data_IF_022254848383
#
_entry.id   IF_022254848383
#
_cell.length_a   1.000
_cell.length_b   1.000
_cell.length_c   1.000
_cell.angle_alpha   90.00
_cell.angle_beta   90.00
_cell.angle_gamma   90.00
#
_symmetry.space_group_name_H-M   'P 1'
#
loop_
_entity.id
_entity.type
_entity.pdbx_description
1 polymer ?
#
# COMPACT_ATOMS: atom_id res chain seq x y z
N UNK A 1 -52.47 -12.60 -38.07
CA UNK A 1 -51.10 -12.75 -38.80
C UNK A 1 -50.20 -14.11 -38.96
N UNK A 2 -50.31 -14.36 -40.54
CA UNK A 2 -50.04 -15.69 -41.33
C UNK A 2 -47.92 -16.16 -40.74
N UNK A 3 -48.52 -17.08 -39.92
CA UNK A 3 -47.08 -17.68 -39.96
C UNK A 3 -46.03 -18.18 -40.75
N UNK A 4 -45.18 -18.43 -40.84
CA UNK A 4 -43.87 -18.37 -41.83
C UNK A 4 -44.46 -20.15 -42.71
N UNK A 5 -44.37 -21.43 -41.90
CA UNK A 5 -45.34 -22.32 -42.81
C UNK A 5 -46.76 -22.22 -43.47
N UNK A 6 -47.27 -21.33 -42.59
CA UNK A 6 -48.98 -21.09 -43.42
C UNK A 6 -48.84 -20.51 -44.61
N UNK A 7 -47.90 -19.58 -44.66
CA UNK A 7 -47.45 -18.90 -45.93
C UNK A 7 -47.15 -19.69 -47.01
N UNK A 8 -45.69 -20.70 -46.59
CA UNK A 8 -45.38 -21.79 -47.67
C UNK A 8 -46.44 -22.76 -48.39
N UNK A 9 -47.39 -23.18 -46.96
CA UNK A 9 -48.16 -24.41 -47.41
C UNK A 9 -48.95 -23.30 -48.32
N UNK A 10 -49.87 -22.35 -48.09
CA UNK A 10 -50.28 -21.32 -49.15
C UNK A 10 -50.16 -21.56 -50.60
N UNK A 11 -48.64 -21.23 -50.74
CA UNK A 11 -47.78 -20.85 -52.10
C UNK A 11 -47.68 -22.23 -52.56
N UNK A 12 -47.87 -23.33 -51.86
CA UNK A 12 -47.30 -24.72 -52.42
C UNK A 12 -48.73 -25.75 -53.45
N UNK A 13 -49.65 -24.88 -53.01
CA UNK A 13 -51.14 -25.03 -53.33
C UNK A 13 -51.69 -24.22 -54.60
N UNK A 14 -50.89 -23.21 -54.81
CA UNK A 14 -51.39 -22.59 -55.91
C UNK A 14 -50.31 -23.53 -57.34
N UNK A 15 -49.07 -23.37 -56.28
CA UNK A 15 -47.73 -24.67 -57.46
C UNK A 15 -48.85 -25.68 -57.80
N UNK A 16 -49.16 -26.63 -57.20
CA UNK A 16 -50.17 -27.57 -57.20
C UNK A 16 -51.33 -27.69 -58.49
N UNK A 17 -51.66 -26.24 -58.85
CA UNK A 17 -52.53 -25.40 -59.91
C UNK A 17 -53.42 -25.68 -59.36
N UNK A 18 -54.04 -25.01 -57.52
CA UNK A 18 -55.33 -24.60 -57.58
C UNK A 18 -55.57 -22.91 -57.74
N UNK A 19 -56.92 -23.04 -58.05
CA UNK A 19 -57.32 -21.39 -58.54
C UNK A 19 -57.07 -20.74 -57.15
N UNK A 20 -55.99 -18.83 -57.55
CA UNK A 20 -56.09 -17.82 -56.33
C UNK A 20 -57.39 -17.79 -55.98
N UNK A 21 -58.68 -17.86 -56.32
CA UNK A 21 -59.81 -17.34 -55.43
C UNK A 21 -59.80 -18.20 -55.13
N UNK A 22 -60.01 -19.55 -54.53
CA UNK A 22 -60.37 -21.33 -53.78
C UNK A 22 -59.71 -20.92 -52.97
N UNK A 23 -58.50 -20.78 -53.17
CA UNK A 23 -56.98 -20.67 -51.84
C UNK A 23 -57.37 -19.05 -51.09
N UNK A 24 -57.91 -18.10 -51.37
CA UNK A 24 -58.02 -17.03 -50.71
C UNK A 24 -59.79 -17.12 -49.94
N UNK A 25 -60.41 -18.22 -50.33
CA UNK A 25 -61.49 -18.26 -49.60
C UNK A 25 -60.98 -19.55 -48.31
N UNK A 26 -60.62 -20.72 -48.83
CA UNK A 26 -59.86 -21.57 -48.16
C UNK A 26 -58.89 -20.93 -46.58
N UNK A 27 -58.18 -20.17 -47.32
CA UNK A 27 -57.31 -19.62 -46.12
C UNK A 27 -57.39 -18.09 -45.62
N UNK A 28 -58.74 -17.43 -45.93
CA UNK A 28 -59.27 -16.27 -45.63
C UNK A 28 -58.32 -15.43 -45.67
N UNK A 29 -57.51 -15.57 -47.23
CA UNK A 29 -56.19 -14.52 -47.33
C UNK A 29 -56.96 -13.45 -48.66
N UNK A 30 -56.33 -12.32 -48.50
CA UNK A 30 -56.91 -11.12 -49.46
C UNK A 30 -56.20 -11.60 -50.72
N UNK A 31 -56.40 -11.46 -52.04
CA UNK A 31 -55.96 -11.49 -53.42
C UNK A 31 -54.94 -11.08 -53.10
N UNK A 32 -54.84 -9.46 -53.16
CA UNK A 32 -53.51 -8.75 -53.14
C UNK A 32 -52.42 -8.88 -52.13
N UNK A 33 -52.81 -9.99 -50.85
CA UNK A 33 -51.78 -10.54 -50.07
C UNK A 33 -51.21 -11.44 -50.81
N UNK A 34 -51.93 -12.49 -51.35
CA UNK A 34 -51.46 -14.00 -51.81
C UNK A 34 -50.57 -13.17 -53.31
N UNK A 35 -51.08 -12.55 -54.50
CA UNK A 35 -49.92 -11.64 -55.55
C UNK A 35 -48.90 -11.43 -54.69
N UNK A 36 -48.84 -10.45 -54.22
CA UNK A 36 -47.75 -10.03 -53.04
C UNK A 36 -46.74 -11.50 -52.71
N UNK A 37 -47.23 -11.89 -52.11
CA UNK A 37 -46.26 -13.04 -51.87
C UNK A 37 -45.70 -14.23 -53.14
N UNK A 38 -46.68 -14.85 -53.95
CA UNK A 38 -46.30 -15.10 -54.88
C UNK A 38 -45.14 -14.29 -56.16
N UNK A 39 -45.16 -13.04 -55.80
CA UNK A 39 -44.37 -12.41 -56.55
C UNK A 39 -43.16 -11.81 -55.66
N UNK A 40 -43.26 -12.33 -54.33
CA UNK A 40 -41.95 -12.41 -53.19
C UNK A 40 -40.66 -13.87 -53.50
N UNK A 41 -41.67 -14.91 -53.59
CA UNK A 41 -41.17 -16.21 -53.75
C UNK A 41 -40.96 -16.62 -55.36
N UNK A 42 -41.18 -15.55 -56.29
CA UNK A 42 -41.02 -16.27 -57.54
C UNK A 42 -39.51 -16.62 -57.87
N UNK A 43 -39.21 -17.80 -58.29
CA UNK A 43 -37.71 -18.06 -58.52
C UNK A 43 -37.49 -17.42 -59.86
N UNK A 44 -36.11 -16.21 -59.46
CA UNK A 44 -35.48 -16.51 -60.45
C UNK A 44 -34.35 -17.37 -61.43
N UNK A 45 -34.48 -17.67 -61.94
CA UNK A 45 -33.05 -18.67 -62.71
C UNK A 45 -31.84 -18.10 -62.28
N UNK A 46 -30.85 -18.18 -61.49
CA UNK A 46 -29.39 -18.42 -61.85
C UNK A 46 -28.80 -19.43 -62.70
N UNK A 47 -27.51 -19.02 -63.19
CA UNK A 47 -26.52 -20.15 -63.58
C UNK A 47 -26.19 -21.15 -62.69
N UNK A 48 -26.12 -20.67 -61.44
CA UNK A 48 -25.57 -22.09 -60.38
C UNK A 48 -27.27 -22.71 -60.45
N UNK A 49 -27.14 -23.85 -60.13
CA UNK A 49 -28.55 -24.65 -59.88
C UNK A 49 -29.47 -24.55 -58.74
N UNK A 50 -29.32 -23.29 -58.17
CA UNK A 50 -30.42 -22.37 -56.76
C UNK A 50 -30.84 -21.48 -57.64
N UNK A 51 -32.68 -21.62 -57.36
CA UNK A 51 -33.47 -20.74 -57.79
C UNK A 51 -33.25 -19.89 -56.62
N UNK A 52 -33.05 -18.30 -56.62
CA UNK A 52 -32.66 -17.48 -55.68
C UNK A 52 -34.69 -16.84 -55.76
N UNK A 53 -35.06 -16.61 -54.93
CA UNK A 53 -35.93 -15.59 -54.64
C UNK A 53 -36.11 -14.35 -54.67
N UNK A 54 -37.13 -13.47 -54.82
CA UNK A 54 -36.82 -11.55 -55.16
C UNK A 54 -36.17 -11.44 -53.28
N UNK A 55 -37.32 -12.29 -52.33
CA UNK A 55 -37.15 -11.91 -51.14
C UNK A 55 -35.33 -12.81 -50.39
N UNK A 56 -35.31 -13.56 -51.16
CA UNK A 56 -33.80 -14.13 -50.61
C UNK A 56 -32.64 -13.29 -50.91
N UNK A 57 -32.83 -12.30 -52.11
CA UNK A 57 -31.72 -11.37 -52.51
C UNK A 57 -31.61 -10.41 -51.50
N UNK A 58 -33.09 -9.77 -51.25
CA UNK A 58 -33.22 -8.64 -50.77
C UNK A 58 -32.50 -8.66 -49.10
N UNK A 59 -32.88 -10.28 -48.32
CA UNK A 59 -32.51 -10.90 -47.21
C UNK A 59 -30.95 -11.04 -46.92
N UNK A 60 -30.46 -10.80 -48.42
CA UNK A 60 -28.54 -11.26 -48.47
C UNK A 60 -28.19 -9.65 -49.00
N UNK A 61 -29.01 -9.20 -49.02
CA UNK A 61 -28.63 -7.76 -49.74
C UNK A 61 -28.48 -6.43 -48.49
N UNK A 62 -29.51 -6.84 -47.44
CA UNK A 62 -29.44 -6.34 -45.96
C UNK A 62 -28.97 -6.85 -45.02
N UNK A 63 -28.06 -8.22 -45.39
CA UNK A 63 -27.26 -8.89 -44.75
C UNK A 63 -25.92 -8.21 -44.92
N UNK A 64 -25.15 -8.07 -45.89
CA UNK A 64 -24.12 -7.37 -46.59
C UNK A 64 -24.34 -5.85 -46.20
N UNK A 65 -25.50 -5.33 -46.15
CA UNK A 65 -24.99 -3.86 -45.61
C UNK A 65 -24.97 -3.89 -44.01
N UNK A 66 -25.90 -4.98 -43.17
CA UNK A 66 -25.02 -5.09 -41.87
C UNK A 66 -23.67 -5.30 -41.40
N UNK A 67 -23.22 -6.33 -42.56
CA UNK A 67 -22.24 -7.01 -42.03
C UNK A 67 -20.66 -6.40 -42.58
N UNK A 68 -21.15 -5.19 -43.50
CA UNK A 68 -20.34 -4.34 -43.94
C UNK A 68 -20.07 -3.01 -42.67
N UNK A 69 -21.46 -2.71 -42.13
CA UNK A 69 -21.31 -1.67 -40.84
C UNK A 69 -20.56 -2.32 -39.74
N UNK A 70 -21.03 -3.77 -39.29
CA UNK A 70 -20.21 -4.33 -38.28
C UNK A 70 -18.54 -4.65 -38.20
N UNK A 71 -18.01 -4.67 -39.93
CA UNK A 71 -16.91 -4.84 -39.56
C UNK A 71 -16.01 -2.77 -40.09
N UNK A 72 -16.80 -2.31 -40.41
CA UNK A 72 -16.68 -0.84 -39.76
C UNK A 72 -16.66 -0.76 -38.61
N UNK A 73 -17.33 -0.62 -37.57
CA UNK A 73 -17.20 -0.75 -36.26
C UNK A 73 -16.26 -1.16 -35.87
N UNK A 74 -15.87 -2.87 -35.99
CA UNK A 74 -15.04 -3.43 -35.17
C UNK A 74 -13.23 -2.74 -36.09
N UNK A 75 -13.25 -2.41 -37.08
CA UNK A 75 -12.01 -1.11 -37.33
C UNK A 75 -11.48 -0.32 -36.68
N UNK A 76 -12.31 0.49 -36.41
CA UNK A 76 -13.14 1.98 -35.28
C UNK A 76 -12.41 1.22 -34.01
N UNK A 77 -12.93 0.35 -33.77
CA UNK A 77 -12.91 0.06 -32.08
C UNK A 77 -11.15 -0.63 -32.02
N UNK A 78 -10.58 -0.61 -32.90
CA UNK A 78 -9.19 -1.40 -32.82
C UNK A 78 -9.46 -2.96 -32.44
N UNK A 79 -9.89 -3.63 -33.05
CA UNK A 79 -10.10 -4.93 -32.84
C UNK A 79 -10.57 -5.37 -31.20
N UNK A 80 -11.56 -5.00 -30.64
CA UNK A 80 -11.47 -5.39 -29.31
C UNK A 80 -11.98 -6.85 -28.70
N UNK A 81 -12.15 -7.85 -29.76
CA UNK A 81 -12.49 -9.13 -29.76
C UNK A 81 -12.32 -10.26 -28.66
N UNK A 82 -10.86 -9.62 -27.58
CA UNK A 82 -10.92 -10.41 -27.03
C UNK A 82 -10.67 -9.48 -25.54
N UNK A 83 -11.43 -8.43 -25.45
CA UNK A 83 -10.93 -7.79 -24.18
C UNK A 83 -12.50 -8.26 -23.27
N UNK A 84 -12.54 -7.16 -21.80
CA UNK A 84 -13.78 -8.05 -21.26
C UNK A 84 -14.56 -6.47 -21.48
N UNK A 85 -15.99 -7.04 -21.01
CA UNK A 85 -16.76 -5.72 -21.40
C UNK A 85 -17.27 -4.77 -20.47
N UNK A 86 -16.01 -4.73 -19.64
CA UNK A 86 -15.65 -3.54 -18.97
C UNK A 86 -14.85 -2.36 -19.43
N UNK A 87 -14.00 -3.05 -20.49
CA UNK A 87 -13.17 -2.19 -21.46
C UNK A 87 -13.83 -1.94 -23.18
N UNK A 88 -14.89 -2.80 -23.17
CA UNK A 88 -15.67 -2.24 -24.22
C UNK A 88 -16.64 -1.31 -23.96
N UNK A 89 -17.33 -1.34 -23.13
CA UNK A 89 -18.39 -0.40 -22.74
C UNK A 89 -18.09 1.31 -22.93
N UNK A 90 -16.26 1.98 -22.33
CA UNK A 90 -16.19 3.07 -22.65
C UNK A 90 -16.02 3.31 -24.55
N UNK A 91 -15.35 2.63 -25.00
CA UNK A 91 -15.56 2.35 -26.86
C UNK A 91 -16.93 2.52 -26.73
N UNK A 92 -17.47 1.51 -26.38
CA UNK A 92 -19.10 1.82 -27.40
C UNK A 92 -19.77 2.97 -26.99
N UNK A 93 -19.75 3.61 -25.82
CA UNK A 93 -19.84 5.05 -25.68
C UNK A 93 -19.53 6.38 -26.42
N UNK A 94 -18.04 6.07 -26.77
CA UNK A 94 -17.47 6.81 -27.88
C UNK A 94 -17.37 6.85 -28.84
N UNK A 95 -17.41 5.53 -29.45
CA UNK A 95 -18.26 5.14 -31.06
C UNK A 95 -19.74 5.86 -31.15
N UNK A 96 -20.39 5.61 -30.40
CA UNK A 96 -22.19 6.79 -30.41
C UNK A 96 -21.64 7.96 -30.07
N UNK A 97 -21.45 8.19 -29.43
CA UNK A 97 -21.15 9.74 -29.44
C UNK A 97 -20.10 10.98 -30.44
N UNK A 98 -19.25 10.04 -30.86
CA UNK A 98 -18.25 10.65 -31.95
C UNK A 98 -18.63 10.23 -33.77
N UNK A 99 -19.27 9.18 -33.30
CA UNK A 99 -19.61 8.29 -35.22
C UNK A 99 -20.82 8.04 -35.13
N UNK A 100 -21.98 8.83 -33.93
CA UNK A 100 -23.33 8.28 -34.35
C UNK A 100 -23.76 6.91 -34.56
N UNK A 101 -23.33 5.84 -34.59
CA UNK A 101 -23.39 4.73 -34.89
C UNK A 101 -24.46 4.23 -33.70
N UNK A 102 -25.63 3.21 -34.32
CA UNK A 102 -26.99 2.67 -33.63
C UNK A 102 -26.08 1.52 -32.76
N UNK A 103 -26.97 1.99 -31.40
CA UNK A 103 -27.00 1.16 -30.11
C UNK A 103 -26.55 -0.36 -30.44
N UNK A 104 -27.36 -0.45 -31.62
CA UNK A 104 -27.56 -1.97 -31.94
C UNK A 104 -26.66 -2.72 -32.60
N UNK A 105 -26.41 -1.61 -33.75
CA UNK A 105 -25.02 -1.77 -34.71
C UNK A 105 -23.88 -2.35 -33.71
N UNK A 106 -23.66 -1.31 -32.71
CA UNK A 106 -22.52 -1.28 -31.71
C UNK A 106 -22.53 -2.84 -30.83
N UNK A 107 -23.49 -2.94 -29.92
CA UNK A 107 -23.43 -3.82 -29.35
C UNK A 107 -23.49 -5.55 -30.08
N UNK A 108 -23.67 -5.31 -31.25
CA UNK A 108 -23.99 -6.54 -32.04
C UNK A 108 -22.54 -6.52 -32.63
N UNK A 109 -22.01 -5.67 -33.22
CA UNK A 109 -20.16 -5.76 -33.71
C UNK A 109 -19.64 -6.05 -32.66
N UNK A 110 -19.40 -5.08 -31.48
CA UNK A 110 -18.53 -5.84 -30.18
C UNK A 110 -19.09 -7.31 -29.25
N UNK A 111 -20.41 -7.89 -29.73
CA UNK A 111 -20.61 -8.73 -28.49
C UNK A 111 -21.13 -8.65 -27.40
N UNK A 112 -21.75 -7.07 -27.19
CA UNK A 112 -22.51 -6.78 -25.97
C UNK A 112 -23.57 -6.50 -25.89
N UNK A 113 -24.38 -7.09 -24.42
CA UNK A 113 -25.89 -7.09 -24.39
C UNK A 113 -25.94 -5.69 -24.37
N UNK A 114 -26.98 -4.99 -24.63
CA UNK A 114 -27.47 -3.73 -25.05
C UNK A 114 -28.12 -3.54 -23.83
N UNK A 115 -28.32 -3.68 -22.74
CA UNK A 115 -28.80 -3.96 -21.11
C UNK A 115 -27.32 -3.15 -20.18
N UNK A 116 -26.28 -4.17 -20.85
CA UNK A 116 -25.21 -3.86 -20.44
C UNK A 116 -24.39 -2.11 -21.05
N UNK A 117 -25.03 -1.90 -22.01
CA UNK A 117 -24.70 -0.36 -22.73
C UNK A 117 -25.45 0.53 -21.60
N UNK A 118 -26.68 0.44 -21.45
CA UNK A 118 -27.93 1.08 -21.03
C UNK A 118 -27.66 0.80 -19.73
N UNK A 119 -27.54 -0.14 -18.89
CA UNK A 119 -26.70 0.09 -17.26
C UNK A 119 -25.21 0.86 -17.17
N UNK A 120 -24.05 1.06 -18.32
CA UNK A 120 -23.57 1.69 -18.37
C UNK A 120 -23.35 3.47 -18.59
N UNK A 121 -24.42 3.79 -18.86
CA UNK A 121 -24.52 4.81 -19.82
C UNK A 121 -25.79 5.74 -18.77
N UNK A 122 -26.87 4.79 -18.32
CA UNK A 122 -27.56 5.75 -17.82
C UNK A 122 -27.71 5.48 -15.76
N UNK A 123 -26.76 3.99 -15.59
CA UNK A 123 -26.17 3.43 -13.91
C UNK A 123 -25.43 4.25 -13.28
N UNK A 124 -23.92 5.01 -13.94
CA UNK A 124 -23.38 5.73 -13.23
C UNK A 124 -23.38 6.63 -12.48
N UNK A 125 -23.87 6.20 -11.20
CA UNK A 125 -23.34 7.12 -9.87
C UNK A 125 -22.02 7.97 -10.47
N UNK A 126 -22.17 9.21 -10.69
CA UNK A 126 -20.38 10.22 -10.75
C UNK A 126 -19.57 9.46 -9.75
N UNK A 127 -19.97 9.37 -8.57
CA UNK A 127 -19.48 8.40 -7.58
C UNK A 127 -19.44 7.12 -7.14
N UNK A 128 -18.90 6.20 -6.90
CA UNK A 128 -19.60 4.89 -6.08
C UNK A 128 -19.52 5.14 -4.67
N UNK A 129 -20.61 4.71 -3.84
CA UNK A 129 -20.55 4.56 -2.38
C UNK A 129 -19.10 4.37 -1.71
N UNK A 130 -18.56 3.33 -2.28
CA UNK A 130 -17.43 3.32 -2.07
C UNK A 130 -16.18 4.38 -2.25
N UNK A 131 -16.23 5.38 -3.42
CA UNK A 131 -15.26 6.58 -3.83
C UNK A 131 -15.84 7.76 -2.61
N UNK A 132 -16.86 7.76 -2.25
CA UNK A 132 -17.49 8.67 -1.26
C UNK A 132 -16.73 8.63 0.20
N UNK A 133 -17.20 6.96 0.43
CA UNK A 133 -16.42 6.43 1.43
C UNK A 133 -15.07 6.87 1.94
N UNK A 134 -14.16 6.53 0.91
CA UNK A 134 -12.87 7.01 0.92
C UNK A 134 -12.37 8.26 0.91
N UNK A 135 -13.06 9.06 0.26
CA UNK A 135 -13.12 10.83 0.26
C UNK A 135 -13.30 11.31 1.74
N UNK A 136 -14.38 11.15 2.40
CA UNK A 136 -14.36 11.19 3.59
C UNK A 136 -13.48 10.72 4.84
N UNK A 137 -12.88 9.24 4.36
CA UNK A 137 -11.70 8.79 5.10
C UNK A 137 -10.58 9.41 4.85
N UNK A 138 -10.09 9.85 3.85
CA UNK A 138 -9.03 10.72 3.46
C UNK A 138 -9.38 12.19 4.76
N UNK A 139 -9.96 12.62 4.13
CA UNK A 139 -10.63 13.91 4.95
C UNK A 139 -9.79 13.34 6.31
N UNK A 140 -11.03 12.84 7.23
CA UNK A 140 -10.53 12.21 8.50
C UNK A 140 -9.03 11.63 8.94
N UNK A 141 -8.50 11.15 7.63
CA UNK A 141 -6.98 10.66 8.07
C UNK A 141 -6.46 12.00 8.36
N UNK A 142 -6.04 13.22 6.85
CA UNK A 142 -5.55 14.01 7.00
C UNK A 142 -5.32 14.98 8.19
N UNK A 143 -6.53 15.46 9.01
CA UNK A 143 -7.25 15.92 10.11
C UNK A 143 -6.51 15.27 11.21
N UNK A 144 -6.74 13.66 11.51
CA UNK A 144 -5.59 13.28 12.63
C UNK A 144 -4.22 13.22 12.30
N UNK A 145 -3.90 12.93 10.96
CA UNK A 145 -2.35 13.32 11.00
C UNK A 145 -1.82 14.63 11.50
N UNK A 146 -2.46 15.79 10.96
CA UNK A 146 -2.13 17.41 10.97
C UNK A 146 -2.49 17.26 12.80
N UNK A 147 -2.83 16.85 13.17
CA UNK A 147 -3.19 16.95 14.64
C UNK A 147 -2.61 16.42 15.13
N UNK A 148 -1.78 15.21 15.32
CA UNK A 148 -0.68 14.41 15.46
C UNK A 148 0.94 14.57 15.53
N UNK A 149 0.59 16.51 14.53
CA UNK A 149 2.11 16.77 14.09
C UNK A 149 2.82 15.85 13.37
N UNK A 150 2.12 15.09 12.07
CA UNK A 150 2.84 14.03 11.07
C UNK A 150 3.07 12.89 11.89
N UNK A 151 2.92 12.72 13.44
CA UNK A 151 3.42 11.74 14.39
C UNK A 151 2.91 10.52 13.99
N UNK A 152 1.52 10.30 14.07
CA UNK A 152 1.20 8.71 13.69
C UNK A 152 1.00 8.53 12.65
N UNK A 153 1.35 7.10 12.25
CA UNK A 153 1.30 6.05 10.94
C UNK A 153 -0.26 5.61 10.82
N UNK A 154 -0.29 4.19 10.10
CA UNK A 154 -1.97 3.73 9.85
C UNK A 154 -1.95 2.91 11.05
N UNK A 155 -1.18 2.35 12.11
CA UNK A 155 -2.18 1.76 13.19
C UNK A 155 -2.69 2.89 14.16
N UNK A 156 -1.98 3.95 14.14
CA UNK A 156 -2.24 4.95 15.33
C UNK A 156 -3.65 5.83 15.12
N UNK A 157 -3.79 6.30 13.25
CA UNK A 157 -4.54 6.77 12.85
C UNK A 157 -5.78 5.85 13.22
N UNK A 158 -5.61 4.62 12.66
CA UNK A 158 -7.43 3.76 12.85
C UNK A 158 -7.77 3.71 14.22
N UNK A 159 -7.12 3.72 15.25
CA UNK A 159 -7.02 3.96 16.90
C UNK A 159 -7.93 4.97 16.92
N UNK A 160 -7.60 6.04 16.65
CA UNK A 160 -8.10 7.47 16.32
C UNK A 160 -9.31 7.81 15.16
N UNK A 161 -9.29 7.12 14.18
CA UNK A 161 -10.43 6.96 13.37
C UNK A 161 -11.61 6.06 14.40
N UNK A 162 -11.52 4.72 14.74
CA UNK A 162 -12.15 3.91 15.54
C UNK A 162 -13.04 4.76 16.85
N UNK A 163 -12.40 6.16 17.54
CA UNK A 163 -12.49 7.01 18.38
C UNK A 163 -13.50 8.19 18.38
N UNK A 164 -13.85 8.15 16.38
CA UNK A 164 -14.25 9.26 15.72
C UNK A 164 -15.40 8.76 15.12
N UNK A 165 -15.57 7.56 15.56
CA UNK A 165 -17.00 6.62 14.73
C UNK A 165 -16.68 5.90 13.47
N UNK A 166 -15.54 5.84 12.63
CA UNK A 166 -15.11 5.24 11.56
C UNK A 166 -14.83 4.15 11.55
N UNK A 167 -15.21 2.83 10.97
CA UNK A 167 -14.34 1.83 11.17
C UNK A 167 -13.55 1.55 9.53
N UNK A 168 -12.64 1.22 9.35
CA UNK A 168 -11.44 0.83 8.27
C UNK A 168 -10.50 -0.29 8.63
N UNK A 169 -9.87 -0.90 7.71
CA UNK A 169 -9.07 -1.75 8.20
C UNK A 169 -7.58 -0.70 7.86
N UNK A 170 -6.53 -1.54 8.79
CA UNK A 170 -5.44 -0.53 8.78
C UNK A 170 -5.22 -0.67 7.17
N UNK A 171 -4.65 -1.89 6.31
CA UNK A 171 -4.12 -1.91 5.09
C UNK A 171 -4.97 -0.45 4.38
N UNK A 172 -6.14 -0.51 4.45
CA UNK A 172 -7.08 0.16 3.72
C UNK A 172 -6.42 2.04 3.90
N UNK A 173 -6.16 2.15 5.73
CA UNK A 173 -5.90 3.29 6.16
C UNK A 173 -4.19 3.96 5.34
N UNK A 174 -3.11 2.29 5.30
CA UNK A 174 -2.30 2.94 4.70
C UNK A 174 -2.10 2.76 3.43
N UNK A 175 -2.76 2.18 2.59
CA UNK A 175 -3.13 2.63 1.19
C UNK A 175 -3.52 4.20 0.62
N UNK A 176 -4.64 4.50 1.66
CA UNK A 176 -4.98 5.90 1.48
C UNK A 176 -4.03 6.90 1.89
N UNK A 177 -3.14 6.82 3.07
CA UNK A 177 -1.92 7.60 3.92
C UNK A 177 -1.41 7.81 2.25
N UNK A 178 -0.82 6.92 1.97
CA UNK A 178 0.22 6.65 0.70
C UNK A 178 -0.08 7.26 -0.66
N UNK A 179 -1.30 7.33 -0.96
CA UNK A 179 -2.39 8.28 -1.94
C UNK A 179 -2.33 9.45 -1.49
N UNK A 180 -2.54 10.29 -0.16
CA UNK A 180 -1.94 10.92 -0.05
C UNK A 180 -0.91 11.73 0.87
N UNK A 181 0.25 11.37 0.29
CA UNK A 181 1.74 11.35 0.26
C UNK A 181 1.65 11.32 1.91
N UNK A 182 1.05 11.13 2.92
CA UNK A 182 1.51 11.60 4.11
C UNK A 182 2.57 10.63 4.72
N UNK A 183 3.51 11.03 4.73
CA UNK A 183 4.96 10.19 5.15
C UNK A 183 4.97 10.83 6.82
N UNK A 184 4.69 9.81 7.87
CA UNK A 184 5.22 9.92 8.85
C UNK A 184 6.36 10.19 9.34
N UNK A 185 6.30 11.70 10.58
CA UNK A 185 8.00 11.86 10.72
C UNK A 185 8.33 10.78 11.98
N UNK A 186 8.50 9.59 11.19
CA UNK A 186 9.47 8.93 12.34
C UNK A 186 10.73 9.82 12.99
N UNK A 187 10.53 9.78 13.88
CA UNK A 187 11.72 10.49 14.98
C UNK A 187 12.60 9.83 14.21
N UNK A 188 13.09 10.13 12.95
CA UNK A 188 14.73 9.44 12.91
C UNK A 188 15.54 10.97 13.99
N UNK A 189 15.05 11.79 15.05
CA UNK A 189 15.75 12.67 15.57
C UNK A 189 16.45 12.06 16.57
N UNK A 190 16.36 11.05 16.64
CA UNK A 190 16.70 10.47 18.00
C UNK A 190 18.42 9.88 18.04
N UNK A 191 18.67 9.48 17.01
CA UNK A 191 20.27 8.88 16.42
C UNK A 191 21.04 9.59 15.49
N UNK A 192 20.51 10.64 14.56
CA UNK A 192 21.94 11.03 14.03
C UNK A 192 22.26 12.59 14.61
N UNK A 193 21.17 13.04 15.40
CA UNK A 193 21.44 14.35 15.53
C UNK A 193 22.23 13.77 17.21
N UNK A 194 21.89 13.02 17.82
CA UNK A 194 23.08 12.56 18.96
C UNK A 194 24.34 12.18 18.38
N UNK A 195 24.49 11.10 17.05
CA UNK A 195 25.41 10.71 16.40
C UNK A 195 26.43 11.73 16.57
N UNK A 196 25.60 13.26 15.95
CA UNK A 196 26.47 14.22 15.68
C UNK A 196 27.30 15.19 16.62
N UNK A 197 25.97 15.62 17.79
CA UNK A 197 26.24 16.11 18.87
C UNK A 197 27.52 15.52 19.50
N UNK A 198 27.73 14.05 19.92
CA UNK A 198 28.54 13.05 20.70
C UNK A 198 29.97 12.90 19.47
N UNK A 199 29.62 12.93 18.28
CA UNK A 199 31.05 12.75 17.48
C UNK A 199 32.07 13.93 17.67
N UNK A 200 31.29 15.57 17.74
CA UNK A 200 31.70 16.83 18.21
C UNK A 200 31.97 16.95 19.51
N UNK A 201 31.58 16.26 20.47
CA UNK A 201 32.36 15.95 21.67
C UNK A 201 33.45 15.08 21.78
N UNK A 202 34.48 15.65 20.75
CA UNK A 202 35.71 15.18 20.35
C UNK A 202 36.49 15.67 21.66
N UNK A 203 36.49 14.54 22.95
CA UNK A 203 37.59 15.00 23.46
C UNK A 203 38.57 13.77 23.23
N UNK A 204 39.58 14.70 21.96
CA UNK A 204 40.89 14.14 21.78
C UNK A 204 41.87 13.13 22.45
N UNK A 205 41.41 12.96 24.06
CA UNK A 205 42.06 12.09 25.03
C UNK A 205 41.37 10.83 25.56
N UNK A 206 39.97 10.00 25.00
CA UNK A 206 39.13 9.04 24.88
C UNK A 206 39.24 8.35 24.41
N UNK A 207 40.22 7.09 24.43
CA UNK A 207 40.95 6.04 24.29
C UNK A 207 39.92 4.85 24.56
N UNK A 208 39.70 4.03 23.43
CA UNK A 208 39.24 2.58 24.25
C UNK A 208 40.51 1.46 24.40
N UNK A 209 40.91 1.43 25.44
CA UNK A 209 42.39 0.51 25.90
C UNK A 209 41.90 -1.08 26.67
N UNK A 210 40.70 -1.06 27.15
CA UNK A 210 40.00 -1.91 26.93
C UNK A 210 39.64 -2.95 26.12
N UNK A 211 39.26 -2.67 25.02
CA UNK A 211 38.81 -3.28 23.71
C UNK A 211 38.48 -4.38 23.99
N UNK A 212 37.25 -4.45 25.46
CA UNK A 212 36.28 -5.43 25.15
C UNK A 212 37.31 -6.69 25.90
N UNK A 213 38.13 -6.19 26.19
CA UNK A 213 38.90 -7.92 27.07
C UNK A 213 38.83 -7.68 28.60
N UNK A 214 36.93 -8.21 28.70
CA UNK A 214 36.84 -8.58 30.14
C UNK A 214 37.30 -9.69 30.92
N UNK A 215 38.23 -10.39 29.97
CA UNK A 215 38.64 -11.82 30.90
C UNK A 215 40.31 -11.03 31.57
N UNK A 216 40.30 -11.00 32.77
CA UNK A 216 41.24 -10.42 33.29
C UNK A 216 42.17 -11.50 34.33
N UNK A 217 43.67 -11.73 34.22
CA UNK A 217 44.16 -12.50 34.91
C UNK A 217 44.34 -12.56 36.33
N UNK A 218 44.13 -11.16 36.76
CA UNK A 218 44.55 -11.29 38.29
C UNK A 218 43.58 -9.95 38.58
N UNK A 219 42.80 -9.95 40.04
CA UNK A 219 41.95 -9.20 40.52
C UNK A 219 43.02 -7.47 40.48
N UNK A 220 42.15 -6.32 40.37
CA UNK A 220 42.28 -5.35 40.46
C UNK A 220 43.49 -4.75 39.20
N UNK A 221 43.37 -5.36 37.98
CA UNK A 221 44.33 -4.73 36.85
C UNK A 221 43.07 -3.68 36.10
N UNK A 222 41.61 -4.40 36.27
CA UNK A 222 40.78 -3.19 35.07
C UNK A 222 39.65 -3.15 36.29
N UNK A 223 39.41 -2.02 36.84
CA UNK A 223 37.95 -1.73 37.27
C UNK A 223 36.86 -1.07 36.19
N UNK A 224 35.92 -1.48 36.23
CA UNK A 224 34.88 -1.14 35.02
C UNK A 224 33.98 -0.06 36.29
N UNK A 225 33.17 0.69 35.63
CA UNK A 225 32.53 1.77 36.48
C UNK A 225 31.48 2.48 35.63
N UNK A 226 30.12 2.35 36.07
CA UNK A 226 28.88 2.94 35.68
C UNK A 226 27.88 3.87 36.69
N UNK A 227 27.52 4.72 35.48
CA UNK A 227 26.23 5.86 36.20
C UNK A 227 24.91 5.55 36.36
N UNK A 228 24.22 5.10 36.85
CA UNK A 228 22.94 4.97 36.35
C UNK A 228 22.10 5.74 38.08
N UNK A 229 20.95 5.62 37.38
CA UNK A 229 19.83 6.46 38.17
C UNK A 229 18.82 5.88 38.46
N UNK A 230 18.10 5.74 39.85
CA UNK A 230 17.28 4.93 40.11
C UNK A 230 15.87 6.39 41.19
N UNK A 231 14.87 5.59 40.07
CA UNK A 231 13.74 6.57 40.09
C UNK A 231 12.80 6.26 41.39
N UNK A 232 12.55 6.47 42.58
CA UNK A 232 11.50 6.46 43.37
C UNK A 232 10.29 7.14 42.90
N UNK A 233 9.07 7.06 43.64
CA UNK A 233 7.58 8.04 43.44
C UNK A 233 8.06 9.42 43.75
N UNK A 234 9.07 9.95 44.91
CA UNK A 234 9.20 10.94 45.53
C UNK A 234 10.86 11.29 45.01
N UNK A 235 11.37 10.91 44.16
CA UNK A 235 12.70 11.76 44.05
C UNK A 235 13.77 10.45 43.13
N UNK A 236 14.79 11.11 42.61
CA UNK A 236 15.84 10.81 41.58
C UNK A 236 17.30 10.77 42.27
N UNK A 237 17.81 9.62 42.89
CA UNK A 237 18.43 9.11 42.89
C UNK A 237 19.62 8.89 41.77
N UNK A 238 21.01 8.96 41.92
CA UNK A 238 21.97 8.68 41.05
C UNK A 238 22.71 7.77 41.80
N UNK A 239 23.35 6.37 41.13
CA UNK A 239 23.81 5.43 41.66
C UNK A 239 25.27 5.38 40.74
N UNK A 240 26.90 5.36 41.51
CA UNK A 240 27.98 4.89 40.75
C UNK A 240 28.13 3.62 41.49
N UNK A 241 28.90 2.75 40.26
CA UNK A 241 29.06 1.41 41.00
C UNK A 241 30.69 1.26 40.18
N UNK A 242 31.48 0.93 40.88
CA UNK A 242 32.75 0.50 40.85
C UNK A 242 32.61 -1.44 40.92
N UNK A 243 33.07 -1.99 39.70
CA UNK A 243 33.32 -3.73 39.68
C UNK A 243 34.64 -3.82 39.45
N UNK A 244 35.54 -5.11 40.16
CA UNK A 244 36.60 -5.56 39.14
C UNK A 244 36.28 -6.70 38.57
N UNK A 245 36.98 -5.97 37.27
CA UNK A 245 36.10 -7.34 36.19
C UNK A 245 36.98 -8.56 36.06
N UNK A 246 38.08 -9.24 37.39
CA UNK A 246 38.85 -10.03 37.81
C UNK A 246 37.45 -10.96 38.43
N UNK A 247 37.27 -10.34 39.34
CA UNK A 247 36.28 -11.07 40.33
C UNK A 247 34.67 -10.83 39.98
N UNK A 248 34.39 -10.27 39.25
CA UNK A 248 33.13 -9.32 38.99
C UNK A 248 32.22 -9.10 40.13
N UNK A 249 33.62 -8.67 41.31
CA UNK A 249 32.21 -8.44 42.65
C UNK A 249 32.55 -6.47 42.59
N UNK A 250 31.43 -6.13 43.35
CA UNK A 250 31.35 -4.45 43.39
C UNK A 250 32.04 -4.36 44.31
N UNK A 251 33.40 -3.55 44.58
CA UNK A 251 34.46 -3.35 45.09
C UNK A 251 34.10 -1.88 45.71
N UNK A 252 33.25 -0.71 45.26
CA UNK A 252 32.65 0.27 45.97
C UNK A 252 31.03 0.50 45.03
N UNK A 253 30.54 1.68 45.93
CA UNK A 253 29.30 1.96 44.88
C UNK A 253 29.35 3.57 45.90
N UNK A 254 28.58 4.36 45.31
CA UNK A 254 27.88 5.87 46.11
C UNK A 254 26.60 5.95 45.31
N UNK A 255 25.69 6.34 46.10
CA UNK A 255 24.75 6.74 45.88
C UNK A 255 24.18 8.39 46.46
N UNK A 256 23.40 8.80 45.59
CA UNK A 256 23.58 10.93 46.04
C UNK A 256 22.39 11.22 44.97
N UNK A 257 21.17 11.87 46.32
CA UNK A 257 20.52 12.60 45.20
C UNK A 257 21.10 14.04 44.15
N UNK A 258 22.05 14.17 43.86
CA UNK A 258 22.67 15.79 43.09
C UNK A 258 23.31 14.14 42.06
N UNK A 259 23.17 15.04 40.50
CA UNK A 259 24.12 14.62 39.08
C UNK A 259 25.45 15.17 39.61
N UNK A 260 26.23 15.77 40.73
CA UNK A 260 27.32 16.26 40.92
C UNK A 260 28.18 15.47 40.50
N UNK A 261 29.70 15.80 39.72
CA UNK A 261 30.50 15.01 39.35
C UNK A 261 31.12 14.42 40.46
N UNK A 262 31.38 14.59 41.95
CA UNK A 262 31.38 13.84 43.01
C UNK A 262 31.25 13.02 43.66
N UNK A 263 30.54 11.93 42.81
CA UNK A 263 29.84 10.94 43.07
C UNK A 263 30.76 9.74 42.87
N UNK A 264 31.31 9.95 41.17
CA UNK A 264 32.07 9.23 40.50
C UNK A 264 33.75 9.50 41.65
N UNK A 265 33.56 10.60 41.78
CA UNK A 265 35.23 10.79 42.73
C UNK A 265 35.18 9.83 44.38
N UNK A 266 33.95 10.57 44.86
CA UNK A 266 33.92 9.37 46.04
C UNK A 266 33.82 8.01 45.66
N UNK A 267 33.11 7.54 44.76
CA UNK A 267 33.15 6.06 44.61
C UNK A 267 34.32 5.65 44.34
N UNK A 268 35.41 6.36 43.51
CA UNK A 268 36.70 5.95 42.92
C UNK A 268 37.55 5.68 44.20
N UNK A 269 37.67 7.22 44.99
CA UNK A 269 38.78 7.10 46.10
C UNK A 269 38.04 5.85 47.05
N UNK A 270 36.98 5.73 47.66
CA UNK A 270 36.17 5.00 48.52
C UNK A 270 37.36 3.43 47.76
N UNK A 271 36.72 2.94 46.78
CA UNK A 271 37.44 1.97 46.00
C UNK A 271 39.07 1.84 46.18
N UNK A 272 39.65 2.87 45.85
CA UNK A 272 41.08 3.17 45.94
C UNK A 272 41.64 2.86 47.42
N UNK A 273 41.23 3.63 48.44
CA UNK A 273 41.66 3.57 49.80
C UNK A 273 41.08 2.20 50.39
N UNK A 274 40.47 1.16 49.86
CA UNK A 274 39.79 0.34 50.19
C UNK A 274 40.71 -1.20 49.91
N UNK A 275 41.15 -0.86 48.56
CA UNK A 275 41.48 -2.07 47.34
C UNK A 275 43.02 -2.07 47.78
N UNK A 276 43.72 -0.84 47.91
CA UNK A 276 45.11 -0.31 47.27
C UNK A 276 45.80 -0.73 46.89
N UNK A 277 45.09 -0.88 44.94
CA UNK A 277 45.11 -1.74 44.13
C UNK A 277 47.54 -1.24 43.52
N UNK A 278 47.42 -2.14 42.86
CA UNK A 278 49.32 -2.14 42.49
C UNK A 278 48.99 -1.09 40.84
N UNK A 279 50.84 -0.58 41.28
CA UNK A 279 50.61 0.45 40.01
C UNK A 279 50.12 -0.11 38.50
N UNK A 280 49.72 0.85 37.80
CA UNK A 280 49.05 0.60 36.71
C UNK A 280 47.47 0.05 36.70
N UNK A 281 46.59 -0.04 37.52
CA UNK A 281 45.06 -0.03 37.36
C UNK A 281 44.82 0.20 36.09
N UNK A 282 44.09 0.21 35.48
CA UNK A 282 43.15 0.57 34.47
C UNK A 282 41.32 0.65 34.94
N UNK A 283 41.24 2.10 34.69
CA UNK A 283 39.54 1.98 35.34
C UNK A 283 38.97 2.49 34.15
N UNK A 284 38.10 1.73 33.39
CA UNK A 284 37.56 1.80 32.30
C UNK A 284 35.98 2.10 32.53
N UNK A 285 35.16 3.05 31.72
CA UNK A 285 33.82 4.14 32.06
C UNK A 285 33.44 3.86 30.61
N UNK A 286 31.85 4.07 30.38
CA UNK A 286 30.98 5.21 28.89
C UNK A 286 32.00 6.65 29.70
N UNK A 287 31.56 7.34 28.07
CA UNK A 287 32.53 8.92 27.80
C UNK A 287 31.33 9.71 28.53
N UNK A 288 30.19 9.34 29.81
CA UNK A 288 29.73 10.38 30.75
C UNK A 288 30.55 11.42 31.18
N UNK A 289 29.97 12.97 30.78
CA UNK A 289 30.77 13.97 31.07
C UNK A 289 31.07 13.91 32.74
N UNK A 290 30.78 13.19 33.82
CA UNK A 290 31.14 13.23 34.86
C UNK A 290 32.70 12.44 35.19
N UNK A 291 32.92 11.49 34.33
CA UNK A 291 33.93 10.68 33.66
C UNK A 291 35.47 11.30 33.54
N UNK A 292 34.65 12.57 33.26
CA UNK A 292 35.90 13.63 32.60
C UNK A 292 35.99 14.84 33.50
N UNK A 293 35.90 14.51 34.75
CA UNK A 293 35.90 15.73 35.88
C UNK A 293 37.56 16.09 36.30
N UNK A 294 37.85 17.42 36.17
CA UNK A 294 39.23 17.84 36.69
C UNK A 294 39.49 16.76 38.06
N UNK A 295 38.81 16.84 39.08
CA UNK A 295 39.13 16.38 40.13
C UNK A 295 39.37 15.03 39.63
N UNK A 296 38.47 14.08 39.82
CA UNK A 296 38.65 12.33 39.22
C UNK A 296 40.11 12.49 38.51
N UNK A 297 40.15 12.67 37.60
CA UNK A 297 41.33 13.06 36.76
C UNK A 297 42.90 13.28 37.38
N UNK A 298 42.63 14.59 38.35
CA UNK A 298 43.89 14.70 39.47
C UNK A 298 43.74 13.64 40.34
N UNK A 299 42.92 12.61 40.65
CA UNK A 299 43.08 11.77 41.85
C UNK A 299 43.95 10.28 40.75
N UNK A 300 43.24 10.00 39.77
CA UNK A 300 43.83 9.13 39.15
C UNK A 300 45.18 9.00 38.98
N UNK A 301 45.93 10.34 38.16
CA UNK A 301 47.11 10.72 38.23
C UNK A 301 47.62 10.54 39.41
N UNK A 302 47.38 11.23 40.41
CA UNK A 302 48.25 10.90 41.86
C UNK A 302 48.21 9.12 42.05
N UNK A 303 47.63 8.68 41.64
CA UNK A 303 47.50 7.29 41.82
C UNK A 303 47.87 6.92 40.91
N UNK A 304 48.48 6.80 39.48
CA UNK A 304 49.00 6.21 37.99
C UNK A 304 48.28 5.48 38.09
N UNK A 305 46.86 5.65 37.59
CA UNK A 305 45.66 4.79 36.91
C UNK A 305 45.86 5.51 35.78
N UNK A 306 45.02 4.37 34.99
CA UNK A 306 45.49 4.73 33.29
C UNK A 306 43.65 4.08 32.95
N UNK A 307 43.29 6.15 32.69
CA UNK A 307 41.96 5.93 32.65
C UNK A 307 41.99 5.33 30.93
N UNK A 308 40.55 5.06 30.30
CA UNK A 308 40.40 4.07 29.14
C UNK A 308 38.54 4.72 29.58
N UNK A 309 38.37 4.28 28.17
CA UNK A 309 36.56 4.71 27.70
C UNK A 309 36.08 4.14 26.71
N UNK A 310 34.80 3.38 26.72
CA UNK A 310 34.06 2.72 25.58
C UNK A 310 34.16 4.36 24.20
N UNK A 311 34.12 3.37 23.38
CA UNK A 311 34.10 4.44 22.14
C UNK A 311 32.20 4.91 21.95
N UNK A 312 32.27 6.05 21.69
CA UNK A 312 30.83 6.61 21.25
C UNK A 312 29.63 6.29 20.59
N UNK A 313 29.01 5.66 21.41
CA UNK A 313 27.59 4.93 20.70
C UNK A 313 27.50 3.35 20.96
N UNK A 314 28.97 2.64 21.67
CA UNK A 314 29.09 1.40 21.84
C UNK A 314 29.01 0.89 22.94
N UNK A 315 27.40 0.73 23.72
CA UNK A 315 27.15 0.42 25.09
C UNK A 315 28.05 -0.80 25.11
N UNK A 316 27.93 -2.12 24.34
CA UNK A 316 28.65 -3.41 24.59
C UNK A 316 30.23 -3.38 25.15
N UNK A 317 30.68 -2.12 25.19
CA UNK A 317 32.37 -2.06 25.50
C UNK A 317 32.42 -1.44 26.78
N UNK A 318 31.13 -1.51 27.85
CA UNK A 318 31.23 -1.36 29.29
C UNK A 318 30.13 -2.13 30.02
N UNK A 319 29.55 -2.90 28.93
CA UNK A 319 28.64 -3.93 29.23
C UNK A 319 28.69 -4.73 30.39
N UNK A 320 29.73 -4.87 31.16
CA UNK A 320 29.88 -5.85 32.26
C UNK A 320 29.51 -5.30 33.70
N UNK A 321 29.45 -3.98 33.71
CA UNK A 321 28.99 -3.46 34.92
C UNK A 321 27.18 -3.52 35.11
#
# INVERSE_FOLDING_TARGET
MYTKEQREMILRQHQEGKNVTEICAEYNVSKSSLYNWLRQDRPVKSQRKTSITCRMYYELEQEVLRLREEVEILHRAGRPARTSVEQKLPELVRLNTEYGYSVHALCRALEVRRSAFYHYTLRRPEQTVFQRDAEQLKLAIAEIFNESKCRFGSRMIRVKLMERGYTASQVRIAALMKELELVCNAQKKTLQEYRRVYQYSGHAFAVNKLKRQFTQTAPNLVWVSDLTYLRTLEAVYYLCVILDLFSRKVISYTLSDSKAPKIVTNCFQRAYEKRQPPDGLMFHSDQGAKYYSSELRDIMNKHCVVQSFSNVGTPYENAVV
#
